data_IF_531279176868
#
_entry.id   IF_531279176868
#
_cell.length_a   1.000
_cell.length_b   1.000
_cell.length_c   1.000
_cell.angle_alpha   90.00
_cell.angle_beta   90.00
_cell.angle_gamma   90.00
#
_symmetry.space_group_name_H-M   'P 1'
#
loop_
_entity.id
_entity.type
_entity.pdbx_description
1 polymer ?
#
# COMPACT_ATOMS: atom_id res chain seq x y z
N UNK A 1 -5.90 6.99 -43.97
CA UNK A 1 -5.32 5.62 -43.39
C UNK A 1 -6.30 5.13 -42.15
N UNK A 2 -7.24 5.69 -41.89
CA UNK A 2 -8.14 5.82 -40.68
C UNK A 2 -7.63 6.22 -39.45
N UNK A 3 -6.62 7.06 -39.41
CA UNK A 3 -6.08 7.57 -37.74
C UNK A 3 -6.60 8.66 -37.40
N UNK A 4 -7.24 8.26 -36.00
CA UNK A 4 -8.19 9.33 -35.55
C UNK A 4 -7.47 10.49 -35.15
N UNK A 5 -7.93 12.34 -35.46
CA UNK A 5 -7.37 13.75 -35.76
C UNK A 5 -7.91 14.05 -33.93
N UNK A 6 -6.84 14.28 -33.35
CA UNK A 6 -7.48 15.14 -32.48
C UNK A 6 -6.79 16.04 -31.60
N UNK A 7 -7.80 17.13 -31.80
CA UNK A 7 -8.02 18.64 -31.57
C UNK A 7 -6.89 19.14 -30.33
N UNK A 8 -5.78 19.94 -30.66
CA UNK A 8 -5.16 20.73 -29.55
C UNK A 8 -5.95 21.84 -29.18
N UNK A 9 -5.93 21.69 -27.83
CA UNK A 9 -6.89 23.04 -26.63
C UNK A 9 -6.40 23.40 -26.23
N UNK A 10 -6.11 24.73 -26.03
CA UNK A 10 -5.48 25.64 -25.18
C UNK A 10 -7.12 25.71 -23.43
N UNK A 11 -5.51 25.20 -22.23
CA UNK A 11 -6.35 25.37 -21.16
C UNK A 11 -6.84 26.83 -20.94
N UNK A 12 -7.42 27.11 -19.59
CA UNK A 12 -7.85 28.52 -19.10
C UNK A 12 -6.36 28.95 -18.33
N UNK A 13 -5.37 28.45 -18.28
CA UNK A 13 -4.15 28.57 -18.07
C UNK A 13 -3.22 29.16 -18.68
N UNK A 14 -4.01 29.05 -20.27
CA UNK A 14 -2.70 28.64 -21.72
C UNK A 14 -1.99 27.46 -21.69
N UNK A 15 -1.95 26.45 -21.32
CA UNK A 15 -1.46 25.47 -21.23
C UNK A 15 -1.80 24.72 -22.27
N UNK A 16 -1.27 24.05 -23.23
CA UNK A 16 -1.59 23.07 -24.38
C UNK A 16 -1.90 21.62 -24.06
N UNK A 17 -3.38 21.31 -24.11
CA UNK A 17 -3.94 19.73 -23.08
C UNK A 17 -3.44 18.66 -24.49
N UNK A 18 -2.50 19.01 -25.22
CA UNK A 18 -2.05 17.89 -26.60
C UNK A 18 -2.37 16.56 -26.25
N UNK A 19 -2.99 15.92 -27.20
CA UNK A 19 -3.01 14.63 -27.15
C UNK A 19 -3.94 13.74 -25.33
N UNK A 20 -4.55 14.57 -24.62
CA UNK A 20 -4.81 13.94 -23.65
C UNK A 20 -6.05 12.70 -24.16
N UNK A 21 -7.01 13.20 -24.84
CA UNK A 21 -7.86 12.55 -25.62
C UNK A 21 -7.47 11.78 -26.35
N UNK A 22 -6.48 11.35 -26.71
CA UNK A 22 -6.12 9.93 -27.60
C UNK A 22 -5.70 9.09 -26.53
N UNK A 23 -4.43 9.54 -25.13
CA UNK A 23 -4.36 8.42 -23.80
C UNK A 23 -5.45 8.27 -22.95
N UNK A 24 -6.83 9.04 -22.74
CA UNK A 24 -7.73 8.76 -22.59
C UNK A 24 -8.93 7.73 -23.33
N UNK A 25 -8.83 7.41 -24.59
CA UNK A 25 -9.60 6.66 -25.08
C UNK A 25 -9.18 5.31 -25.82
N UNK A 26 -7.32 5.92 -26.19
CA UNK A 26 -6.81 4.50 -27.09
C UNK A 26 -5.37 4.08 -25.85
N UNK A 27 -4.89 4.47 -24.71
CA UNK A 27 -3.92 4.07 -23.70
C UNK A 27 -4.44 2.98 -22.96
N UNK A 28 -3.51 2.23 -23.03
CA UNK A 28 -3.44 1.01 -22.66
C UNK A 28 -2.73 1.14 -20.68
N UNK A 29 -3.11 2.98 -20.64
CA UNK A 29 -2.50 3.02 -19.18
C UNK A 29 -3.43 2.43 -17.76
N UNK A 30 -2.63 1.76 -17.30
CA UNK A 30 -3.46 1.39 -15.94
C UNK A 30 -2.97 1.52 -14.32
N UNK A 31 -3.75 1.58 -13.40
CA UNK A 31 -3.20 1.10 -12.28
C UNK A 31 -3.73 0.19 -11.78
N UNK A 32 -3.32 -1.07 -10.98
CA UNK A 32 -3.79 -2.16 -10.11
C UNK A 32 -3.11 -1.68 -9.15
N UNK A 33 -4.12 -1.41 -7.88
CA UNK A 33 -3.76 -1.69 -6.54
C UNK A 33 -4.67 -2.74 -5.82
N UNK A 34 -3.61 -3.84 -5.16
CA UNK A 34 -4.38 -4.92 -4.38
C UNK A 34 -4.22 -4.95 -2.40
N UNK A 35 -5.26 -4.77 -2.21
CA UNK A 35 -4.44 -5.15 -0.90
C UNK A 35 -4.81 -6.06 -0.06
N UNK A 36 -4.39 -7.17 0.57
CA UNK A 36 -4.71 -7.52 1.97
C UNK A 36 -4.38 -7.84 2.95
N UNK A 37 -5.42 -7.71 4.04
CA UNK A 37 -5.43 -7.92 5.21
C UNK A 37 -5.87 -8.73 5.63
N UNK A 38 -5.06 -9.48 7.04
CA UNK A 38 -5.73 -10.34 7.70
C UNK A 38 -5.20 -10.16 9.39
N UNK A 39 -6.13 -9.79 9.94
CA UNK A 39 -6.12 -10.33 11.35
C UNK A 39 -6.82 -10.97 12.27
N UNK A 40 -6.28 -11.82 12.99
CA UNK A 40 -6.74 -12.43 13.82
C UNK A 40 -6.30 -11.94 15.60
N UNK A 41 -6.93 -12.25 16.63
CA UNK A 41 -6.60 -11.93 17.55
C UNK A 41 -7.45 -13.63 18.69
N UNK A 42 -6.72 -13.42 19.58
CA UNK A 42 -7.00 -14.78 20.38
C UNK A 42 -6.79 -14.16 21.96
N UNK A 43 -7.80 -14.40 22.97
CA UNK A 43 -7.78 -13.81 23.98
C UNK A 43 -8.35 -15.47 24.76
N UNK A 44 -7.28 -15.03 25.80
CA UNK A 44 -7.46 -15.81 27.21
C UNK A 44 -7.54 -15.26 28.57
N UNK A 45 -8.75 -16.19 29.19
CA UNK A 45 -9.07 -15.08 30.72
C UNK A 45 -8.85 -16.65 31.51
N UNK A 46 -8.21 -16.64 32.64
CA UNK A 46 -7.87 -16.80 33.57
C UNK A 46 -8.44 -16.89 34.97
N UNK A 47 -9.00 -16.94 35.67
CA UNK A 47 -9.50 -17.10 37.16
C UNK A 47 -8.97 -17.79 38.22
N UNK A 48 -7.51 -17.64 38.64
CA UNK A 48 -7.12 -18.87 39.23
C UNK A 48 -7.40 -18.95 40.87
N UNK A 49 -7.90 -17.64 40.94
CA UNK A 49 -8.22 -17.81 42.73
C UNK A 49 -9.77 -16.63 43.08
N UNK A 50 -10.41 -16.22 44.02
CA UNK A 50 -11.66 -15.32 43.71
C UNK A 50 -11.06 -14.09 43.75
N UNK A 51 -11.92 -13.37 43.23
CA UNK A 51 -10.91 -11.69 43.01
C UNK A 51 -10.27 -11.82 42.00
N UNK A 52 -9.43 -12.64 41.73
CA UNK A 52 -8.30 -12.09 40.63
C UNK A 52 -9.04 -12.69 39.67
N UNK A 53 -8.27 -11.73 38.82
CA UNK A 53 -8.86 -12.33 36.73
C UNK A 53 -7.07 -11.90 36.03
N UNK A 54 -6.80 -12.72 35.25
CA UNK A 54 -5.60 -13.00 34.63
C UNK A 54 -6.31 -12.46 32.82
N UNK A 55 -5.86 -11.60 31.67
CA UNK A 55 -6.07 -11.84 30.53
C UNK A 55 -4.96 -11.30 29.91
N UNK A 56 -5.17 -12.77 28.87
CA UNK A 56 -3.91 -12.11 27.75
C UNK A 56 -4.61 -12.37 26.43
N UNK A 57 -4.25 -11.18 25.84
CA UNK A 57 -4.71 -10.99 24.70
C UNK A 57 -3.26 -11.06 23.50
N UNK A 58 -3.80 -11.72 22.47
CA UNK A 58 -2.39 -12.15 21.47
C UNK A 58 -2.95 -11.46 20.21
N UNK A 59 -2.67 -10.55 19.38
CA UNK A 59 -3.00 -9.88 17.74
C UNK A 59 -2.17 -10.35 17.07
N UNK A 60 -2.16 -10.70 15.68
CA UNK A 60 -1.26 -10.91 14.91
C UNK A 60 -2.09 -10.19 13.63
N UNK A 61 -1.55 -9.49 12.78
CA UNK A 61 -1.88 -8.74 11.42
C UNK A 61 -1.36 -8.98 10.47
N UNK A 62 -1.71 -9.06 9.63
CA UNK A 62 -0.57 -9.35 7.86
C UNK A 62 -0.98 -8.86 6.98
N UNK A 63 -0.39 -7.53 6.99
CA UNK A 63 -1.08 -6.71 5.37
C UNK A 63 0.11 -6.95 4.22
N UNK A 64 -0.42 -6.98 3.14
CA UNK A 64 0.37 -6.75 1.94
C UNK A 64 -0.33 -5.98 1.28
N UNK A 65 -0.06 -5.20 0.10
CA UNK A 65 -0.49 -4.40 -0.88
C UNK A 65 0.74 -4.84 -2.10
N UNK A 66 -0.03 -4.62 -3.01
CA UNK A 66 0.66 -4.99 -4.41
C UNK A 66 0.03 -3.87 -5.45
N UNK A 67 0.95 -2.56 -5.69
CA UNK A 67 0.54 -1.68 -6.90
C UNK A 67 1.28 -2.00 -7.85
N UNK A 68 0.95 -2.18 -8.55
CA UNK A 68 1.26 -2.11 -10.61
C UNK A 68 0.81 -1.12 -11.05
N UNK A 69 1.76 -0.55 -11.82
CA UNK A 69 1.08 0.73 -12.38
C UNK A 69 2.14 0.70 -14.31
N UNK A 70 1.18 0.20 -15.05
CA UNK A 70 1.60 0.62 -16.56
C UNK A 70 1.25 1.71 -16.96
N UNK A 71 2.37 2.11 -17.90
CA UNK A 71 2.26 3.62 -18.83
C UNK A 71 2.76 3.03 -20.08
N UNK A 72 1.80 3.29 -21.27
CA UNK A 72 2.08 2.88 -22.49
C UNK A 72 2.50 3.82 -23.41
N UNK A 73 3.37 4.21 -24.32
CA UNK A 73 3.74 5.43 -25.72
C UNK A 73 2.13 5.50 -26.12
N UNK A 74 1.46 6.55 -26.44
CA UNK A 74 0.41 6.68 -27.27
C UNK A 74 0.42 7.50 -28.29
N UNK A 75 0.12 6.83 -29.42
CA UNK A 75 0.42 7.52 -30.91
C UNK A 75 -0.74 8.64 -31.40
N UNK A 76 -0.72 9.28 -31.58
CA UNK A 76 -2.11 10.01 -32.01
C UNK A 76 -1.60 11.56 -33.30
N UNK A 77 -2.63 11.90 -33.76
CA UNK A 77 -2.41 12.80 -35.03
C UNK A 77 -2.94 14.40 -34.65
N UNK A 78 -2.20 15.02 -35.00
CA UNK A 78 -2.54 16.67 -34.78
C UNK A 78 -3.28 17.01 -36.44
N UNK A 79 -3.14 16.47 -37.48
CA UNK A 79 -3.17 16.72 -38.40
C UNK A 79 -3.45 15.97 -39.51
N UNK A 80 -4.31 15.44 -40.60
CA UNK A 80 -4.48 13.87 -41.30
C UNK A 80 -2.81 14.19 -41.79
N UNK A 81 -2.64 13.14 -41.87
CA UNK A 81 -1.49 12.57 -42.53
C UNK A 81 -0.42 12.99 -41.84
N UNK A 82 0.12 13.13 -40.79
CA UNK A 82 0.88 13.47 -39.33
C UNK A 82 0.42 12.38 -38.06
N UNK A 83 1.60 11.59 -37.76
CA UNK A 83 1.55 10.99 -36.28
C UNK A 83 2.33 11.91 -35.51
N UNK A 84 1.82 11.56 -34.29
CA UNK A 84 2.96 11.89 -32.98
C UNK A 84 2.81 11.35 -31.87
N UNK A 85 4.11 11.19 -31.15
CA UNK A 85 3.63 10.50 -30.25
C UNK A 85 3.48 11.51 -28.76
N UNK A 86 2.74 11.45 -28.10
CA UNK A 86 2.78 12.39 -26.91
C UNK A 86 3.72 12.33 -26.14
N UNK A 87 4.38 13.43 -26.17
CA UNK A 87 5.63 13.53 -25.46
C UNK A 87 5.39 14.96 -24.60
N UNK A 88 4.63 15.30 -23.65
CA UNK A 88 4.25 16.71 -23.18
C UNK A 88 4.24 16.75 -21.12
N UNK A 89 5.27 15.45 -20.96
CA UNK A 89 5.88 15.25 -19.51
C UNK A 89 4.35 14.75 -18.66
N UNK A 90 3.33 14.61 -19.14
CA UNK A 90 2.29 13.90 -18.77
C UNK A 90 2.05 12.48 -19.08
N UNK A 91 2.70 12.07 -19.90
CA UNK A 91 3.19 10.64 -20.47
C UNK A 91 3.73 10.48 -19.86
N UNK A 92 4.67 9.62 -18.86
CA UNK A 92 5.62 9.30 -18.49
C UNK A 92 6.52 8.13 -19.16
N UNK A 93 6.24 8.07 -21.00
CA UNK A 93 6.86 6.83 -21.55
C UNK A 93 6.20 5.57 -21.03
N UNK A 94 6.65 4.43 -21.77
CA UNK A 94 6.42 3.70 -22.09
C UNK A 94 6.93 2.86 -20.82
N UNK A 95 6.56 2.54 -19.67
CA UNK A 95 6.96 1.75 -18.28
C UNK A 95 6.28 0.75 -17.87
N UNK A 96 6.69 -0.06 -16.67
CA UNK A 96 5.89 -0.81 -15.74
C UNK A 96 6.31 -0.44 -14.32
N UNK A 97 5.58 -0.93 -13.76
CA UNK A 97 6.24 -0.16 -12.12
C UNK A 97 5.69 -1.10 -11.73
N UNK A 98 6.16 -1.51 -10.57
CA UNK A 98 5.46 -2.86 -9.64
C UNK A 98 5.74 -2.04 -7.92
N UNK A 99 5.17 -1.83 -6.87
CA UNK A 99 5.74 -1.33 -5.44
C UNK A 99 4.56 -2.73 -4.36
N UNK A 100 5.51 -3.39 -4.27
CA UNK A 100 5.34 -4.55 -2.69
C UNK A 100 5.58 -3.95 -1.98
N UNK A 101 4.67 -3.77 -0.73
CA UNK A 101 4.46 -3.59 0.51
C UNK A 101 4.20 -4.91 1.25
N UNK A 102 4.95 -5.24 2.43
CA UNK A 102 4.56 -5.93 3.33
C UNK A 102 4.77 -5.69 4.84
N UNK A 103 3.75 -6.08 5.72
CA UNK A 103 3.43 -5.55 7.05
C UNK A 103 3.17 -6.57 7.65
N UNK A 104 3.75 -6.78 9.12
CA UNK A 104 3.25 -7.83 9.85
C UNK A 104 3.47 -7.32 11.08
N UNK A 105 2.10 -7.22 12.07
CA UNK A 105 2.30 -6.53 13.23
C UNK A 105 1.76 -7.56 14.31
N UNK A 106 2.53 -7.37 15.30
CA UNK A 106 2.16 -8.51 16.42
C UNK A 106 2.07 -8.03 18.03
N UNK A 107 1.00 -8.10 18.74
CA UNK A 107 0.29 -7.49 19.59
C UNK A 107 0.49 -7.82 20.80
N UNK A 108 0.55 -8.05 21.86
CA UNK A 108 0.66 -8.93 23.25
C UNK A 108 0.25 -8.25 24.41
N UNK A 109 -1.33 -8.33 25.00
CA UNK A 109 -1.16 -8.04 26.21
C UNK A 109 -1.45 -9.03 27.19
N UNK A 110 -0.95 -8.48 28.62
CA UNK A 110 -0.97 -9.40 29.65
C UNK A 110 -1.30 -8.56 30.62
N UNK A 111 -2.60 -8.54 31.41
CA UNK A 111 -2.50 -7.97 32.45
C UNK A 111 -3.47 -8.66 34.20
N UNK A 112 -3.26 -8.40 34.93
CA UNK A 112 -4.18 -8.86 36.09
C UNK A 112 -4.82 -7.80 36.59
N UNK A 113 -6.45 -8.50 37.19
CA UNK A 113 -7.06 -7.36 38.10
C UNK A 113 -7.61 -7.90 39.08
N UNK A 114 -6.94 -7.62 40.69
CA UNK A 114 -7.86 -7.56 41.51
C UNK A 114 -9.09 -6.86 42.07
N UNK A 115 -9.94 -7.86 42.39
CA UNK A 115 -11.19 -6.40 42.26
C UNK A 115 -11.68 -7.37 43.60
N UNK A 116 -11.93 -6.61 45.02
CA UNK A 116 -12.83 -7.13 46.70
C UNK A 116 -13.10 -5.96 46.93
N UNK A 117 -14.27 -5.84 47.80
CA UNK A 117 -15.08 -5.25 48.84
C UNK A 117 -14.82 -5.66 50.07
N UNK A 118 -14.27 -5.03 50.68
CA UNK A 118 -14.00 -5.38 51.58
C UNK A 118 -14.92 -4.89 52.67
N UNK A 119 -15.15 -5.82 54.00
CA UNK A 119 -16.32 -4.91 55.27
C UNK A 119 -17.68 -4.78 54.70
N UNK A 120 -17.84 -4.94 53.27
CA UNK A 120 -18.73 -4.41 52.67
C UNK A 120 -19.24 -2.93 52.14
N UNK A 121 -18.16 -2.32 52.48
CA UNK A 121 -18.04 -0.89 52.61
C UNK A 121 -16.74 -0.36 51.58
N UNK A 122 -15.18 -1.02 51.59
CA UNK A 122 -14.29 -0.57 51.00
C UNK A 122 -13.81 -1.50 49.60
N UNK A 123 -14.55 -0.63 48.68
CA UNK A 123 -13.79 -1.58 47.13
C UNK A 123 -12.69 -1.28 46.83
N UNK A 124 -11.98 -1.87 46.56
CA UNK A 124 -10.37 -1.81 45.92
C UNK A 124 -10.40 -2.33 44.39
N UNK A 125 -9.82 -1.56 43.78
CA UNK A 125 -9.47 -2.39 42.72
C UNK A 125 -8.48 -2.00 41.91
N UNK A 126 -7.35 -3.37 41.52
CA UNK A 126 -6.19 -3.42 40.97
C UNK A 126 -5.94 -3.52 39.81
N UNK A 127 -5.19 -2.84 38.84
CA UNK A 127 -4.65 -3.66 37.90
C UNK A 127 -3.59 -3.84 37.56
N UNK A 128 -2.58 -3.98 37.40
CA UNK A 128 -1.14 -4.13 36.81
C UNK A 128 -1.14 -5.21 35.60
N UNK A 129 -0.59 -4.48 34.85
CA UNK A 129 -0.18 -4.90 33.00
C UNK A 129 0.76 -5.20 32.21
N UNK A 130 1.48 -5.61 31.08
CA UNK A 130 2.44 -4.95 29.91
C UNK A 130 1.45 -5.54 28.81
N UNK A 131 2.31 -4.54 27.65
CA UNK A 131 1.93 -4.59 26.38
C UNK A 131 3.03 -4.76 25.16
N UNK A 132 3.10 -5.70 24.96
CA UNK A 132 4.30 -5.77 23.76
C UNK A 132 3.65 -5.45 22.56
N UNK A 133 3.97 -4.56 21.88
CA UNK A 133 3.83 -4.23 20.00
C UNK A 133 4.86 -4.74 18.92
N UNK A 134 5.11 -5.22 18.38
CA UNK A 134 6.09 -5.70 17.28
C UNK A 134 5.36 -4.83 15.84
N UNK A 135 6.25 -4.27 14.78
CA UNK A 135 5.64 -3.96 13.41
C UNK A 135 7.50 -4.31 13.14
N UNK A 136 6.71 -5.09 12.24
CA UNK A 136 7.73 -5.45 10.51
C UNK A 136 7.23 -4.70 9.00
N UNK A 137 8.19 -3.55 8.91
CA UNK A 137 7.52 -3.41 7.15
C UNK A 137 8.64 -3.69 6.57
N UNK A 138 7.96 -4.40 5.18
CA UNK A 138 9.18 -4.01 3.86
C UNK A 138 8.80 -3.94 2.78
N UNK A 139 9.67 -2.87 1.95
CA UNK A 139 8.63 -2.57 0.52
C UNK A 139 9.59 -2.85 -0.08
N UNK A 140 9.48 -3.10 -1.52
CA UNK A 140 10.39 -3.41 -2.75
C UNK A 140 9.63 -2.95 -3.78
N UNK A 141 10.00 -2.11 -4.88
CA UNK A 141 9.29 -1.42 -5.71
C UNK A 141 10.56 -2.10 -7.21
N UNK A 142 10.34 -2.10 -8.47
CA UNK A 142 11.01 -2.02 -9.67
C UNK A 142 10.34 -1.28 -10.73
N UNK A 143 10.73 -0.72 -11.77
CA UNK A 143 10.39 -0.08 -12.65
C UNK A 143 11.46 0.17 -13.37
N UNK A 144 10.64 -0.79 -15.08
CA UNK A 144 11.45 -0.96 -16.11
C UNK A 144 10.56 0.20 -16.91
N UNK A 145 11.36 0.80 -18.07
CA UNK A 145 11.66 1.48 -19.24
C UNK A 145 11.60 0.61 -20.31
N UNK A 146 10.40 1.29 -21.37
CA UNK A 146 10.55 0.82 -23.05
C UNK A 146 9.71 -0.89 -22.81
N UNK A 147 8.48 -0.85 -22.24
CA UNK A 147 8.31 -2.30 -22.60
C UNK A 147 8.13 -3.00 -24.50
N UNK A 148 8.11 -4.16 -24.58
CA UNK A 148 8.22 -4.44 -25.98
C UNK A 148 6.58 -4.71 -26.42
N UNK A 149 5.45 -4.98 -25.08
CA UNK A 149 4.08 -5.46 -25.45
C UNK A 149 3.66 -4.10 -24.74
N UNK A 150 2.47 -3.45 -25.50
CA UNK A 150 1.90 -2.53 -24.70
C UNK A 150 0.60 -3.63 -23.88
N UNK A 151 0.21 -4.87 -24.31
CA UNK A 151 -0.52 -5.69 -23.76
C UNK A 151 -0.27 -6.48 -22.57
N UNK A 152 1.33 -6.56 -22.29
CA UNK A 152 1.43 -7.92 -21.15
C UNK A 152 1.94 -6.89 -20.42
N UNK A 153 1.98 -7.26 -19.05
CA UNK A 153 2.98 -6.23 -17.91
C UNK A 153 3.78 -7.59 -17.18
N UNK A 154 5.35 -7.64 -18.16
CA UNK A 154 5.85 -8.45 -17.65
C UNK A 154 7.16 -7.71 -17.97
N UNK A 155 7.96 -7.59 -17.27
CA UNK A 155 9.30 -7.02 -16.62
C UNK A 155 10.50 -7.44 -17.55
N UNK A 156 10.45 -8.63 -17.69
CA UNK A 156 11.14 -9.21 -18.86
C UNK A 156 10.95 -8.80 -20.37
N UNK A 157 9.98 -8.32 -20.52
CA UNK A 157 9.97 -7.96 -22.30
C UNK A 157 10.12 -6.39 -21.93
N UNK A 158 11.25 -5.43 -20.93
CA UNK A 158 11.58 -4.41 -21.26
C UNK A 158 12.85 -4.53 -22.13
N UNK A 159 12.66 -3.52 -23.11
CA UNK A 159 13.72 -3.04 -23.85
C UNK A 159 15.20 -2.69 -22.71
N UNK A 160 16.71 -2.52 -22.52
CA UNK A 160 17.78 -2.00 -22.63
C UNK A 160 17.92 -1.95 -20.72
N UNK A 161 18.74 -1.70 -20.12
CA UNK A 161 19.20 -1.90 -18.70
C UNK A 161 18.62 -0.87 -17.82
N UNK A 162 18.06 0.55 -17.92
CA UNK A 162 17.07 1.11 -17.17
C UNK A 162 15.89 0.45 -16.34
N UNK A 163 16.72 0.11 -15.24
CA UNK A 163 16.18 -0.63 -14.20
C UNK A 163 16.42 0.18 -12.90
N UNK A 164 14.88 0.82 -12.26
CA UNK A 164 14.97 1.36 -11.08
C UNK A 164 14.40 0.32 -10.18
N UNK A 165 15.01 0.06 -8.88
CA UNK A 165 15.02 -0.43 -7.51
C UNK A 165 15.19 0.15 -6.72
N UNK A 166 13.99 0.43 -6.16
CA UNK A 166 13.81 0.70 -4.74
C UNK A 166 13.44 -0.11 -3.38
N UNK A 167 13.99 -0.08 -2.14
CA UNK A 167 13.55 -1.05 -0.88
C UNK A 167 13.49 0.07 -0.14
N UNK A 168 12.92 -0.61 1.26
CA UNK A 168 12.82 -0.34 2.37
C UNK A 168 12.43 -1.17 3.59
N UNK A 169 13.19 -1.36 4.96
CA UNK A 169 12.69 -1.82 5.85
C UNK A 169 12.37 -0.96 7.35
N UNK A 170 11.55 -1.67 7.72
CA UNK A 170 11.80 -0.61 8.96
C UNK A 170 11.07 -2.16 10.24
N UNK A 171 11.68 -2.06 11.56
CA UNK A 171 11.51 -2.51 12.63
C UNK A 171 11.48 -2.17 13.93
N UNK A 172 10.23 -2.38 14.28
CA UNK A 172 10.41 -1.79 15.89
C UNK A 172 9.60 -2.85 16.61
N UNK A 173 10.40 -2.77 18.17
CA UNK A 173 9.64 -3.19 19.05
C UNK A 173 9.19 -1.89 20.55
N UNK A 174 7.89 -2.68 21.24
CA UNK A 174 7.78 -1.36 21.85
C UNK A 174 7.43 -1.97 22.95
N UNK A 175 7.51 -2.57 24.43
CA UNK A 175 7.34 -3.00 25.51
C UNK A 175 6.41 -1.88 26.83
N UNK A 176 5.26 -1.91 27.28
CA UNK A 176 5.33 -0.86 27.57
C UNK A 176 4.84 -1.43 29.59
N UNK A 177 4.67 -0.87 30.21
CA UNK A 177 4.18 -1.21 31.51
C UNK A 177 2.65 -0.57 32.58
N UNK A 178 2.09 -0.83 32.82
CA UNK A 178 0.99 0.06 33.31
C UNK A 178 0.39 -0.35 34.53
N UNK A 179 0.07 0.49 35.50
CA UNK A 179 -0.84 0.15 37.12
C UNK A 179 -2.10 1.21 37.04
N UNK A 180 -2.98 0.87 37.93
CA UNK A 180 -3.93 1.60 37.97
C UNK A 180 -4.72 0.73 39.44
#
# INVERSE_FOLDING_TARGET
>A
DGTLVYRTGLTDTGEVADGVSAVLLNGGHHNRDREYEFVTTFEAVLKPIKHFEVRANYSWAHYNQQNLNRSVDVLYSRNPGETITMDNGRTRGNYLSEIQNNQIRQTFNLYGTYDNTFANAHSVKVIVGGNYDYKYFKKLGMKRNGLLSESLDDFNLAKGDDISITGGQEEYAILGFFYR
#
